data_IF_483626595460
#
_entry.id   IF_483626595460
#
_cell.length_a   1.000
_cell.length_b   1.000
_cell.length_c   1.000
_cell.angle_alpha   90.00
_cell.angle_beta   90.00
_cell.angle_gamma   90.00
#
_symmetry.space_group_name_H-M   'P 1'
#
loop_
_entity.id
_entity.type
_entity.pdbx_description
1 polymer ?
#
# COMPACT_ATOMS: atom_id res chain seq x y z
N UNK A 1 -9.46 -8.29 2.75
CA UNK A 1 -7.61 -9.01 3.42
C UNK A 1 -7.65 -10.08 4.75
N UNK A 2 -6.75 -10.79 4.42
CA UNK A 2 -7.05 -12.18 5.32
C UNK A 2 -5.74 -11.73 5.83
N UNK A 3 -5.44 -11.24 7.21
CA UNK A 3 -4.59 -11.17 7.95
C UNK A 3 -4.34 -12.35 9.21
N UNK A 4 -3.48 -12.82 9.38
CA UNK A 4 -2.79 -13.75 10.28
C UNK A 4 -3.04 -13.31 11.84
N UNK A 5 -3.65 -13.89 12.77
CA UNK A 5 -3.77 -14.04 14.41
C UNK A 5 -3.19 -14.71 14.75
N UNK A 6 -1.84 -15.57 14.07
CA UNK A 6 -1.44 -16.64 14.67
C UNK A 6 -2.20 -18.21 15.03
N UNK A 7 -1.39 -19.30 15.13
CA UNK A 7 -2.17 -20.83 15.43
C UNK A 7 -2.82 -20.87 14.43
N UNK A 8 -3.13 -20.34 13.03
CA UNK A 8 -3.71 -21.14 11.98
C UNK A 8 -5.20 -20.30 12.01
N UNK A 9 -5.41 -19.12 12.88
CA UNK A 9 -6.43 -18.23 12.90
C UNK A 9 -6.55 -17.31 11.59
N UNK A 10 -7.20 -16.63 11.24
CA UNK A 10 -6.84 -15.51 10.25
C UNK A 10 -8.33 -14.10 11.07
N UNK A 11 -7.52 -13.33 10.61
CA UNK A 11 -8.68 -11.80 10.48
C UNK A 11 -8.96 -11.97 8.81
N UNK A 12 -10.59 -12.12 8.67
CA UNK A 12 -10.78 -11.19 7.22
C UNK A 12 -11.68 -9.95 7.50
N UNK A 13 -11.22 -9.22 6.61
CA UNK A 13 -12.03 -7.98 6.41
C UNK A 13 -11.58 -7.19 5.56
N UNK A 14 -12.80 -6.34 4.84
CA UNK A 14 -12.66 -5.07 3.77
C UNK A 14 -11.50 -4.26 4.26
N UNK A 15 -10.59 -4.54 2.79
CA UNK A 15 -9.01 -3.28 3.11
C UNK A 15 -9.70 -2.06 3.39
N UNK A 16 -11.05 -1.59 3.10
CA UNK A 16 -11.21 -0.04 3.80
C UNK A 16 -11.55 0.39 4.95
N UNK A 17 -11.65 -1.28 5.95
CA UNK A 17 -12.01 -0.90 6.74
C UNK A 17 -10.91 -0.81 7.72
N UNK A 18 -9.37 -1.08 7.10
CA UNK A 18 -8.59 -0.71 8.13
C UNK A 18 -7.70 0.88 7.52
N UNK A 19 -7.29 1.68 8.90
CA UNK A 19 -6.94 2.36 8.97
C UNK A 19 -5.44 2.18 9.35
N UNK A 20 -4.38 3.41 8.16
CA UNK A 20 -2.85 3.22 8.47
C UNK A 20 -2.13 3.87 9.57
N UNK A 21 -1.38 3.10 10.41
CA UNK A 21 -0.68 4.14 11.04
C UNK A 21 1.43 3.85 10.63
N UNK A 22 1.67 5.15 11.20
CA UNK A 22 3.35 4.96 11.38
C UNK A 22 3.52 4.45 12.58
N UNK A 23 4.27 3.61 13.29
CA UNK A 23 4.66 2.95 14.13
C UNK A 23 6.37 3.67 14.07
N UNK A 24 6.93 3.98 15.40
CA UNK A 24 8.39 4.31 15.44
C UNK A 24 9.17 3.01 16.19
N UNK A 25 9.87 2.45 15.18
CA UNK A 25 10.63 0.98 16.20
C UNK A 25 11.97 1.97 16.35
N UNK A 26 12.20 2.00 17.84
CA UNK A 26 13.56 2.32 18.33
C UNK A 26 14.58 1.00 18.61
N UNK A 27 16.05 0.85 17.87
CA UNK A 27 16.50 0.22 17.99
C UNK A 27 17.97 1.05 18.27
N UNK A 28 18.94 0.22 18.77
CA UNK A 28 20.67 0.60 19.26
C UNK A 28 21.14 0.70 17.77
N UNK A 29 20.86 0.94 16.50
CA UNK A 29 21.43 1.52 15.87
C UNK A 29 20.38 3.17 15.13
N UNK A 30 19.67 3.10 15.51
CA UNK A 30 18.66 4.05 15.59
C UNK A 30 17.05 4.25 15.83
N UNK A 31 16.38 5.19 15.09
CA UNK A 31 15.14 5.23 14.63
C UNK A 31 14.84 4.68 13.24
N UNK A 32 13.99 3.84 13.75
CA UNK A 32 13.37 3.06 12.22
C UNK A 32 11.22 3.90 11.93
N UNK A 33 11.14 3.14 10.87
CA UNK A 33 9.51 3.32 11.00
C UNK A 33 8.95 1.94 10.79
N UNK A 34 7.37 1.84 10.65
CA UNK A 34 6.99 0.55 9.90
C UNK A 34 5.60 1.23 9.79
N UNK A 35 4.82 0.17 8.83
CA UNK A 35 3.31 0.48 8.57
C UNK A 35 2.67 -0.44 9.55
N UNK A 36 1.59 0.00 10.24
CA UNK A 36 0.63 -1.30 11.32
C UNK A 36 -1.18 -0.81 10.24
N UNK A 37 -1.27 -1.82 10.66
CA UNK A 37 -2.82 -1.76 10.33
C UNK A 37 -3.70 -1.92 11.56
N UNK A 38 -4.32 -0.81 11.62
CA UNK A 38 -5.57 -1.41 12.74
C UNK A 38 -6.85 -1.49 11.87
N UNK A 39 -7.71 -2.05 12.31
CA UNK A 39 -8.96 -2.26 12.11
C UNK A 39 -10.01 -1.42 12.79
N UNK A 40 -10.79 -0.70 12.23
CA UNK A 40 -11.55 0.81 12.72
C UNK A 40 -12.64 0.35 13.77
N UNK A 41 -13.50 -0.55 13.67
CA UNK A 41 -14.35 -1.60 14.07
C UNK A 41 -14.25 -1.96 15.57
N UNK A 42 -12.90 -2.59 15.26
CA UNK A 42 -12.80 -3.64 16.34
C UNK A 42 -11.78 -3.26 17.45
N UNK A 43 -10.61 -2.06 17.00
CA UNK A 43 -9.42 -1.58 17.15
C UNK A 43 -8.38 -2.85 17.44
N UNK A 44 -8.63 -3.69 16.78
CA UNK A 44 -7.49 -5.20 16.47
C UNK A 44 -6.12 -4.54 15.41
N UNK A 45 -5.28 -4.03 16.14
CA UNK A 45 -3.96 -3.62 15.19
C UNK A 45 -3.15 -4.89 14.74
N UNK A 46 -2.60 -4.70 13.53
CA UNK A 46 -1.65 -5.96 13.22
C UNK A 46 -0.23 -4.92 12.63
N UNK A 47 0.30 -5.75 13.41
CA UNK A 47 1.99 -5.24 13.03
C UNK A 47 3.00 -6.08 12.68
N UNK A 48 2.53 -7.30 12.40
CA UNK A 48 3.26 -8.30 11.77
C UNK A 48 2.87 -8.87 10.04
N UNK A 49 2.43 -8.02 9.40
CA UNK A 49 1.92 -8.37 7.84
C UNK A 49 2.91 -7.96 6.89
N UNK A 50 3.01 -8.85 6.08
CA UNK A 50 4.08 -8.86 4.90
C UNK A 50 4.39 -7.21 4.70
N UNK A 51 3.57 -6.34 4.89
CA UNK A 51 3.85 -4.81 4.63
C UNK A 51 4.53 -4.60 5.31
N UNK A 52 4.84 -4.99 6.68
CA UNK A 52 5.12 -3.82 7.77
C UNK A 52 7.20 -3.92 8.25
N UNK A 53 7.28 -4.24 6.92
CA UNK A 53 8.73 -4.10 6.85
C UNK A 53 9.54 -2.82 7.75
N UNK A 54 10.41 -2.92 8.06
CA UNK A 54 11.05 -1.73 9.15
C UNK A 54 11.89 -0.90 8.04
N UNK A 55 11.51 0.70 7.88
CA UNK A 55 12.33 1.48 7.28
C UNK A 55 13.08 2.24 7.80
N UNK A 56 13.84 2.95 7.39
CA UNK A 56 14.84 3.99 7.65
C UNK A 56 14.42 5.16 7.74
N UNK A 57 13.26 5.48 6.87
CA UNK A 57 12.22 6.88 6.52
C UNK A 57 10.57 6.66 7.08
N UNK A 58 10.11 8.00 7.53
CA UNK A 58 8.96 8.07 7.39
C UNK A 58 8.14 8.03 5.71
N UNK A 59 8.98 8.50 5.01
CA UNK A 59 8.63 9.03 3.53
C UNK A 59 8.05 7.26 2.99
N UNK A 60 9.26 6.51 3.28
CA UNK A 60 8.80 5.08 2.67
C UNK A 60 7.58 4.14 3.18
N UNK A 61 7.69 4.53 4.85
CA UNK A 61 6.39 3.76 5.42
C UNK A 61 5.31 4.66 4.14
N UNK A 62 5.21 5.86 4.13
CA UNK A 62 4.22 6.70 3.46
C UNK A 62 3.60 6.25 2.19
N UNK A 63 5.12 6.32 1.61
CA UNK A 63 4.83 5.52 -0.13
C UNK A 63 4.72 3.97 -0.51
N UNK A 64 5.09 3.21 0.54
CA UNK A 64 4.39 1.90 1.16
C UNK A 64 2.84 1.81 1.04
N UNK A 65 2.20 2.64 1.98
CA UNK A 65 0.68 2.75 2.08
C UNK A 65 0.15 3.40 0.51
N UNK A 66 0.97 4.16 -0.12
CA UNK A 66 0.20 4.69 -1.24
C UNK A 66 0.38 3.61 -2.35
N UNK A 67 1.54 2.86 -2.34
CA UNK A 67 1.59 1.95 -3.27
C UNK A 67 0.30 0.59 -2.90
N UNK A 68 0.26 0.26 -1.34
CA UNK A 68 -0.65 -0.30 -1.24
C UNK A 68 -2.19 -0.02 -1.73
N UNK A 69 -2.45 1.16 -1.21
CA UNK A 69 -3.81 2.02 -1.67
C UNK A 69 -3.84 1.86 -3.04
N UNK A 70 -2.86 2.10 -3.86
CA UNK A 70 -3.16 1.99 -5.40
C UNK A 70 -3.16 0.44 -5.97
N UNK A 71 -2.69 -0.34 -5.15
CA UNK A 71 -2.43 -2.02 -5.54
C UNK A 71 -4.21 -2.47 -5.30
N UNK A 72 -4.45 -1.72 -4.31
CA UNK A 72 -6.28 -2.56 -3.94
C UNK A 72 -7.22 -1.72 -4.88
N UNK A 73 -6.67 -0.88 -5.34
CA UNK A 73 -7.92 0.15 -5.82
C UNK A 73 -7.71 -0.47 -7.89
N UNK A 74 -8.89 -1.30 -7.90
CA UNK A 74 -9.34 -1.89 -9.68
C UNK A 74 -9.38 -0.92 -10.85
N UNK A 75 -9.70 0.46 -10.08
CA UNK A 75 -9.88 1.40 -11.39
C UNK A 75 -8.63 2.05 -11.81
N UNK A 76 -7.55 1.98 -11.55
CA UNK A 76 -6.07 2.72 -11.84
C UNK A 76 -5.16 1.21 -12.06
N UNK A 77 -4.23 1.50 -12.59
CA UNK A 77 -3.54 0.75 -13.36
C UNK A 77 -2.76 0.50 -11.97
N UNK A 78 -2.05 -0.90 -11.80
CA UNK A 78 -0.81 -1.15 -10.52
C UNK A 78 -0.13 -0.14 -10.68
N UNK A 79 0.50 -0.47 -9.45
CA UNK A 79 1.74 0.50 -8.78
C UNK A 79 2.65 -0.17 -9.68
N UNK A 80 4.07 0.85 -9.98
CA UNK A 80 5.15 0.40 -10.57
C UNK A 80 6.34 0.06 -9.56
N UNK A 81 6.18 -0.76 -9.47
CA UNK A 81 7.23 -1.67 -8.32
C UNK A 81 7.99 -2.64 -9.16
N UNK A 82 9.43 -3.37 -8.82
CA UNK A 82 9.76 -4.12 -9.79
C UNK A 82 9.17 -5.44 -9.30
N UNK A 83 8.53 -5.64 -8.28
CA UNK A 83 7.83 -7.13 -7.71
C UNK A 83 6.41 -7.13 -8.79
N UNK A 84 5.83 -6.24 -9.32
CA UNK A 84 4.68 -6.43 -10.24
C UNK A 84 4.62 -6.06 -11.71
N UNK A 85 6.24 -5.86 -11.83
CA UNK A 85 6.67 -5.56 -13.74
C UNK A 85 6.13 -7.04 -13.82
N UNK A 86 6.35 -8.08 -13.99
CA UNK A 86 6.22 -9.58 -14.55
C UNK A 86 4.55 -9.38 -14.91
N UNK A 87 3.94 -9.01 -14.11
CA UNK A 87 2.58 -9.49 -14.59
C UNK A 87 1.44 -8.08 -14.27
N UNK A 88 1.94 -6.97 -14.95
CA UNK A 88 1.63 -5.57 -15.46
C UNK A 88 0.46 -6.12 -16.67
N UNK A 89 1.04 -6.69 -17.39
CA UNK A 89 0.79 -7.16 -18.76
C UNK A 89 -0.92 -7.79 -18.73
N UNK A 90 -1.11 -8.76 -17.69
CA UNK A 90 -2.39 -9.50 -17.04
C UNK A 90 -3.28 -8.67 -16.64
N UNK A 91 -2.87 -7.23 -16.43
CA UNK A 91 -3.69 -6.58 -16.12
C UNK A 91 -4.30 -5.45 -17.06
N UNK A 92 -5.71 -5.40 -17.76
CA UNK A 92 -6.62 -4.72 -18.64
C UNK A 92 -6.28 -3.02 -18.34
N UNK A 93 -6.44 -2.55 -17.31
CA UNK A 93 -6.42 -1.65 -16.92
C UNK A 93 -4.92 -1.15 -17.07
N UNK A 94 -3.65 -1.09 -16.66
CA UNK A 94 -2.67 -1.46 -16.13
C UNK A 94 -1.80 -1.33 -18.01
N UNK A 95 -2.17 -2.54 -18.77
CA UNK A 95 -1.48 -2.98 -20.01
C UNK A 95 -2.16 -1.65 -21.27
N UNK A 96 -3.37 -0.97 -21.15
CA UNK A 96 -3.66 0.17 -21.62
C UNK A 96 -2.90 1.05 -21.15
N UNK A 97 -2.82 1.65 -19.85
CA UNK A 97 -2.06 2.59 -19.48
C UNK A 97 -0.72 2.59 -20.14
N UNK A 98 -0.37 1.65 -20.25
CA UNK A 98 1.31 1.28 -20.52
C UNK A 98 1.58 1.59 -22.13
N UNK A 99 0.46 0.92 -22.66
CA UNK A 99 0.49 1.34 -24.04
C UNK A 99 0.60 2.92 -24.04
N UNK A 100 -0.27 3.65 -23.78
CA UNK A 100 -0.84 4.61 -23.90
C UNK A 100 0.61 5.66 -23.45
N UNK A 101 1.27 5.15 -22.28
CA UNK A 101 2.58 6.52 -21.74
C UNK A 101 3.89 5.66 -22.55
N UNK A 102 3.68 4.17 -23.75
CA UNK A 102 4.67 3.97 -23.99
C UNK A 102 5.77 3.37 -22.63
N UNK A 103 5.41 2.75 -22.08
CA UNK A 103 6.55 2.44 -21.03
C UNK A 103 7.05 1.07 -21.32
N UNK A 104 8.68 1.08 -20.72
CA UNK A 104 9.26 -0.21 -20.97
C UNK A 104 8.86 -1.37 -20.28
N UNK A 105 8.25 -2.52 -20.76
CA UNK A 105 7.66 -3.37 -19.80
C UNK A 105 9.23 -4.50 -18.95
N UNK A 106 10.10 -4.79 -19.15
CA UNK A 106 11.60 -4.70 -19.03
C UNK A 106 11.98 -3.50 -17.66
N UNK A 107 11.68 -2.30 -17.37
CA UNK A 107 11.90 -1.86 -16.89
C UNK A 107 12.98 -1.31 -16.00
N UNK A 108 12.27 -2.22 -15.03
CA UNK A 108 12.92 -2.47 -13.85
C UNK A 108 14.10 -3.73 -13.67
N UNK A 109 13.82 -4.60 -14.48
CA UNK A 109 14.81 -5.73 -14.60
C UNK A 109 15.74 -5.44 -15.64
N UNK A 110 15.50 -4.71 -16.63
CA UNK A 110 16.83 -4.40 -17.12
C UNK A 110 17.81 -2.94 -16.66
N UNK A 111 17.53 -2.23 -15.59
CA UNK A 111 17.68 -0.92 -14.52
C UNK A 111 18.98 -1.49 -14.21
N UNK A 112 20.07 -0.65 -14.44
CA UNK A 112 21.33 -1.03 -13.68
C UNK A 112 21.38 0.35 -12.77
N UNK A 113 21.34 -0.55 -11.27
CA UNK A 113 21.03 0.15 -10.23
C UNK A 113 22.04 0.74 -9.98
N UNK A 114 23.57 0.83 -10.13
CA UNK A 114 24.17 1.54 -9.87
C UNK A 114 24.62 2.98 -10.63
N UNK A 115 23.69 2.78 -11.79
CA UNK A 115 23.78 4.55 -12.94
C UNK A 115 22.45 4.95 -12.16
N UNK A 116 21.13 4.14 -12.16
CA UNK A 116 20.49 4.54 -11.46
C UNK A 116 20.63 5.52 -10.61
N UNK A 117 21.06 4.74 -9.43
CA UNK A 117 21.02 5.34 -8.23
C UNK A 117 22.34 6.99 -7.79
N UNK A 118 22.95 7.00 -9.07
CA UNK A 118 23.84 8.08 -8.93
C UNK A 118 23.27 8.95 -10.11
N UNK A 119 22.51 8.81 -11.00
CA UNK A 119 21.04 9.95 -11.39
C UNK A 119 20.32 9.81 -11.27
N UNK A 120 19.01 9.21 -11.68
CA UNK A 120 17.48 9.30 -11.40
C UNK A 120 16.82 9.21 -10.46
N UNK A 121 17.74 7.73 -9.69
CA UNK A 121 17.21 7.47 -8.35
C UNK A 121 17.37 8.58 -7.45
N UNK A 122 18.76 9.23 -7.11
CA UNK A 122 18.35 10.10 -6.07
C UNK A 122 17.46 11.46 -6.41
N UNK A 123 16.92 11.58 -7.36
CA UNK A 123 15.91 12.96 -8.04
C UNK A 123 14.80 11.63 -7.84
N UNK A 124 14.48 10.76 -7.65
CA UNK A 124 13.14 10.04 -7.50
C UNK A 124 13.12 9.79 -5.88
N UNK A 125 14.30 9.89 -5.06
CA UNK A 125 13.68 9.81 -3.96
C UNK A 125 14.21 11.48 -3.16
N UNK A 126 14.39 12.04 -4.01
CA UNK A 126 14.31 13.41 -3.16
C UNK A 126 12.50 13.68 -3.57
N UNK A 127 11.92 13.37 -4.90
CA UNK A 127 10.74 13.82 -4.97
C UNK A 127 9.78 13.08 -3.82
N UNK A 128 9.94 11.60 -3.56
CA UNK A 128 9.55 10.96 -2.47
C UNK A 128 9.43 11.96 -1.31
N UNK A 129 10.50 12.05 -0.77
CA UNK A 129 10.80 12.98 0.59
C UNK A 129 10.28 14.33 0.28
N UNK A 130 10.12 15.10 0.08
CA UNK A 130 9.49 16.30 -0.70
C UNK A 130 8.31 16.16 -0.56
N UNK A 131 7.79 14.95 -1.43
CA UNK A 131 6.46 14.83 -1.23
C UNK A 131 5.21 15.21 0.11
N UNK A 132 4.58 16.03 -0.21
CA UNK A 132 3.28 16.50 0.81
C UNK A 132 2.13 15.51 1.23
N UNK A 133 2.76 14.19 1.81
CA UNK A 133 2.16 13.24 2.06
C UNK A 133 0.82 13.52 2.78
N UNK A 134 1.07 14.42 4.03
CA UNK A 134 -0.76 15.21 4.44
C UNK A 134 -1.30 15.49 3.81
N UNK A 135 -1.05 15.63 2.73
CA UNK A 135 -2.38 16.22 1.39
C UNK A 135 -2.82 15.73 0.72
N UNK A 136 -2.35 13.79 0.95
CA UNK A 136 -2.71 12.83 -0.33
C UNK A 136 -4.00 12.44 0.20
N UNK A 137 -5.07 12.59 -1.04
CA UNK A 137 -6.42 11.71 -0.46
C UNK A 137 -6.50 10.68 -0.92
N UNK A 138 -6.59 9.54 0.00
CA UNK A 138 -7.13 8.11 -0.17
C UNK A 138 -8.05 8.18 -1.13
N UNK A 139 -8.48 7.40 -2.06
CA UNK A 139 -9.27 6.96 -2.84
C UNK A 139 -9.93 6.13 -2.50
N UNK A 140 -9.94 4.79 -1.79
CA UNK A 140 -10.13 3.91 -1.49
C UNK A 140 -10.91 3.90 0.05
N UNK A 141 -10.04 4.64 1.05
CA UNK A 141 -11.16 5.30 2.55
C UNK A 141 -12.20 5.55 1.98
N UNK A 142 -13.51 5.14 2.01
CA UNK A 142 -14.66 5.59 1.80
C UNK A 142 -15.07 6.54 2.17
N UNK A 143 -15.73 7.07 1.47
CA UNK A 143 -17.41 7.88 1.60
C UNK A 143 -17.69 7.64 3.00
N UNK A 144 -17.05 6.77 4.22
CA UNK A 144 -17.67 6.62 5.10
C UNK A 144 -18.31 8.05 6.06
N UNK A 145 -19.58 7.93 6.06
CA UNK A 145 -20.24 9.19 6.40
C UNK A 145 -20.99 9.55 5.24
N UNK A 146 -20.90 8.96 4.17
CA UNK A 146 -21.93 9.60 2.64
C UNK A 146 -22.98 7.99 2.60
N UNK A 147 -22.68 7.09 3.38
CA UNK A 147 -24.02 5.59 3.28
C UNK A 147 -23.30 5.73 4.64
N UNK A 148 -24.54 5.02 5.13
CA UNK A 148 -25.31 4.67 6.77
C UNK A 148 -24.62 4.03 6.98
N UNK A 149 -23.95 3.29 8.42
CA UNK A 149 -23.80 1.97 8.92
C UNK A 149 -24.24 0.92 8.46
N UNK A 150 -25.93 0.80 8.25
CA UNK A 150 -26.52 -0.05 7.93
C UNK A 150 -26.92 -0.42 6.48
N UNK A 151 -26.48 0.56 5.60
CA UNK A 151 -26.27 -0.19 4.41
C UNK A 151 -25.15 -0.49 4.12
N UNK A 152 -23.87 -0.19 4.83
CA UNK A 152 -22.45 -0.58 4.74
C UNK A 152 -22.59 -2.43 5.23
N UNK A 153 -23.31 -2.21 6.09
CA UNK A 153 -23.45 -3.53 6.68
C UNK A 153 -24.03 -4.70 5.71
N UNK A 154 -24.79 -3.74 4.95
CA UNK A 154 -25.60 -5.27 3.83
C UNK A 154 -24.49 -5.74 2.67
N UNK A 155 -23.56 -4.47 2.34
CA UNK A 155 -22.72 -4.74 1.09
C UNK A 155 -21.25 -5.30 1.50
N UNK A 156 -21.08 -5.80 3.17
CA UNK A 156 -20.39 -6.14 3.96
C UNK A 156 -20.37 -7.97 3.39
N UNK A 157 -19.35 -8.57 2.73
CA UNK A 157 -19.17 -9.95 2.63
C UNK A 157 -19.16 -10.89 3.95
N UNK A 158 -19.83 -11.96 3.58
CA UNK A 158 -20.69 -12.91 4.89
C UNK A 158 -19.31 -13.54 5.63
N UNK A 159 -18.33 -13.48 5.12
CA UNK A 159 -17.41 -14.02 5.19
C UNK A 159 -16.23 -13.23 6.19
N UNK A 160 -16.51 -11.89 6.25
CA UNK A 160 -15.86 -11.08 6.78
C UNK A 160 -16.02 -11.01 8.51
N UNK A 161 -15.46 -10.49 9.05
CA UNK A 161 -14.74 -10.68 11.03
C UNK A 161 -15.95 -9.51 11.37
N UNK A 162 -16.44 -10.25 12.36
CA UNK A 162 -17.75 -9.41 12.91
C UNK A 162 -17.81 -8.37 13.66
N UNK A 163 -18.49 -7.33 13.46
CA UNK A 163 -18.43 -5.88 13.67
C UNK A 163 -19.70 -5.48 14.14
#
# INVERSE_FOLDING_TARGET
VRLALGRGRFFEAPFVEFDAYVDRVIQQSGVFYRLIFVHRYTQKSFHKTAFSTIESSKSEVLALWDVLQTYMDVTQPLPDVPRLEPFRHLDPVTAEHDLRTGRNPRFWRDLDLEAWKQGEGKEWLKRQEEYPWNKRKCRLTPQLGKISMAEYRKLRPADAWPI
#
